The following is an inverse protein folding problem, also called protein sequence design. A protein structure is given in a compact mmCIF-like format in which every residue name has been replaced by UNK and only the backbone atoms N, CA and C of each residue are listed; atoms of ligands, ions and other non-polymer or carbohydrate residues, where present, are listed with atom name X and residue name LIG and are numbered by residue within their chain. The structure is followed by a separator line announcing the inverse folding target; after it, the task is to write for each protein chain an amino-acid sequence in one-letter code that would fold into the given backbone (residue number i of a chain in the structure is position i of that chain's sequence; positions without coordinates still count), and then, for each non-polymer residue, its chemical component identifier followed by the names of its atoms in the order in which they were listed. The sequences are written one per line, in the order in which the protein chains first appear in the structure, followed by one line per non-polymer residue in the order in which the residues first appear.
data_IF_124281615929
#
_entry.id   IF_124281615929
#
_cell.length_a   1.000
_cell.length_b   1.000
_cell.length_c   1.000
_cell.angle_alpha   90.00
_cell.angle_beta   90.00
_cell.angle_gamma   90.00
#
_symmetry.space_group_name_H-M   'P 1'
#
loop_
_entity.id
_entity.type
_entity.pdbx_description
1 polymer ?
#
# COMPACT_ATOMS: atom_id res chain seq x y z
N UNK A 1 -4.94 14.45 5.69
CA UNK A 1 -4.32 13.93 4.20
C UNK A 1 -3.92 15.41 3.45
N UNK A 2 -5.32 15.93 3.30
CA UNK A 2 -5.15 16.94 2.53
C UNK A 2 -6.31 17.82 2.86
N UNK A 3 -6.74 19.37 3.14
CA UNK A 3 -7.79 20.20 3.21
C UNK A 3 -7.51 21.65 2.01
N UNK A 4 -7.84 21.65 1.07
CA UNK A 4 -8.12 22.33 0.12
C UNK A 4 -9.18 23.48 0.35
N UNK A 5 -9.07 24.84 0.11
CA UNK A 5 -9.98 25.94 -0.15
C UNK A 5 -9.97 25.67 -2.11
N UNK A 6 -12.19 25.43 -2.07
CA UNK A 6 -12.19 25.43 -3.46
C UNK A 6 -13.17 26.50 -4.08
N UNK A 7 -13.40 26.67 -4.60
CA UNK A 7 -14.59 27.86 -5.29
C UNK A 7 -15.08 27.62 -6.21
N UNK A 8 -16.51 28.15 -6.33
CA UNK A 8 -18.09 27.34 -7.15
C UNK A 8 -18.32 29.20 -7.70
N UNK A 9 -18.31 29.68 -8.89
CA UNK A 9 -19.02 30.58 -9.49
C UNK A 9 -20.45 30.63 -9.20
N UNK A 10 -21.22 31.23 -8.42
CA UNK A 10 -22.81 31.38 -8.33
C UNK A 10 -23.18 32.38 -8.82
N UNK A 11 -24.97 32.82 -9.43
CA UNK A 11 -25.23 33.54 -9.85
C UNK A 11 -25.35 34.90 -9.14
N UNK A 12 -25.79 34.83 -7.55
CA UNK A 12 -25.98 35.49 -6.53
C UNK A 12 -24.10 36.35 -5.89
N UNK A 13 -23.59 35.22 -5.52
CA UNK A 13 -22.73 35.12 -4.41
C UNK A 13 -21.25 36.28 -5.56
N UNK A 14 -21.44 35.54 -6.21
CA UNK A 14 -20.33 35.35 -7.48
C UNK A 14 -19.40 33.86 -6.80
N UNK A 15 -18.20 34.31 -6.55
CA UNK A 15 -16.99 32.62 -6.10
C UNK A 15 -17.13 32.73 -4.61
N UNK A 16 -18.09 31.68 -4.60
CA UNK A 16 -18.37 30.92 -3.41
C UNK A 16 -17.47 30.16 -2.85
N UNK A 17 -16.75 30.28 -1.91
CA UNK A 17 -15.55 29.41 -1.17
C UNK A 17 -15.90 28.34 -0.21
N UNK A 18 -15.54 27.22 -0.52
CA UNK A 18 -16.21 25.98 0.04
C UNK A 18 -14.83 24.94 0.26
N UNK A 19 -14.50 24.59 1.53
CA UNK A 19 -13.84 23.45 2.16
C UNK A 19 -13.86 21.62 1.67
N UNK A 20 -12.97 21.43 1.04
CA UNK A 20 -12.92 20.12 0.67
C UNK A 20 -11.29 20.05 1.69
N UNK A 21 -11.42 18.37 2.02
CA UNK A 21 -11.05 17.91 3.41
C UNK A 21 -10.70 16.04 2.97
N UNK A 22 -9.66 15.54 2.81
CA UNK A 22 -9.33 14.31 2.60
C UNK A 22 -8.92 13.55 3.82
N UNK A 23 -9.61 12.68 4.54
CA UNK A 23 -9.31 12.07 5.75
C UNK A 23 -8.74 10.58 5.95
N UNK A 24 -8.35 10.08 6.53
CA UNK A 24 -8.33 8.40 6.59
C UNK A 24 -8.39 8.57 8.02
N UNK A 25 -9.10 6.96 8.32
CA UNK A 25 -9.00 6.88 9.75
C UNK A 25 -8.41 5.17 9.84
N UNK A 26 -8.07 4.60 11.12
CA UNK A 26 -8.01 3.73 11.16
C UNK A 26 -7.74 3.10 12.40
N UNK A 27 -7.63 1.81 13.03
CA UNK A 27 -7.09 1.19 14.90
C UNK A 27 -6.10 0.70 14.65
N UNK A 28 -4.73 0.91 13.81
CA UNK A 28 -3.67 0.05 14.00
C UNK A 28 -3.26 -1.17 14.11
N UNK A 29 -4.98 -1.76 13.38
CA UNK A 29 -5.11 -3.51 13.29
C UNK A 29 -5.57 -4.09 12.28
N UNK A 30 -4.99 -3.63 11.44
CA UNK A 30 -5.90 -3.72 9.66
C UNK A 30 -6.73 -3.35 9.30
N UNK A 31 -7.76 -2.38 10.40
CA UNK A 31 -8.88 -1.87 9.65
C UNK A 31 -8.45 -0.35 9.42
N UNK A 32 -8.65 0.01 8.08
CA UNK A 32 -8.75 1.85 8.04
C UNK A 32 -9.29 2.09 6.58
N UNK A 33 -9.50 3.37 6.84
CA UNK A 33 -10.83 3.82 5.88
C UNK A 33 -9.94 5.39 5.57
N UNK A 34 -10.94 5.79 4.06
CA UNK A 34 -10.53 7.26 3.95
C UNK A 34 -11.76 7.84 3.44
N UNK A 35 -12.16 8.96 3.52
CA UNK A 35 -13.76 9.42 2.94
C UNK A 35 -12.92 11.26 2.43
N UNK A 36 -13.58 11.92 1.67
CA UNK A 36 -13.90 13.21 1.36
C UNK A 36 -15.13 13.75 2.09
N UNK A 37 -14.98 15.09 2.80
CA UNK A 37 -15.74 15.83 3.15
C UNK A 37 -15.80 17.43 2.40
N UNK A 38 -17.08 17.51 2.36
CA UNK A 38 -17.13 18.97 1.66
C UNK A 38 -18.41 20.30 2.09
N UNK A 39 -17.66 21.38 2.58
CA UNK A 39 -18.96 22.42 4.08
C UNK A 39 -17.71 23.48 3.46
N UNK A 40 -19.18 24.54 4.09
CA UNK A 40 -18.51 25.98 3.51
C UNK A 40 -17.54 26.29 4.56
N UNK A 41 -18.15 25.49 6.19
CA UNK A 41 -17.08 25.78 6.74
C UNK A 41 -15.85 24.76 6.77
N UNK A 42 -14.63 24.75 7.68
CA UNK A 42 -13.47 23.73 7.75
C UNK A 42 -14.23 22.40 8.99
N UNK A 43 -14.80 22.95 9.84
CA UNK A 43 -14.75 22.40 10.62
C UNK A 43 -15.95 21.08 10.67
N UNK A 44 -16.96 21.74 9.80
CA UNK A 44 -17.89 20.48 9.49
C UNK A 44 -17.32 19.95 8.21
N UNK A 45 -16.45 20.19 7.34
CA UNK A 45 -15.93 19.03 6.44
C UNK A 45 -14.95 18.21 7.27
N UNK A 46 -14.89 18.63 7.91
CA UNK A 46 -13.93 17.41 8.54
C UNK A 46 -14.75 16.08 9.83
N UNK A 47 -15.37 16.88 9.99
CA UNK A 47 -16.77 16.38 10.62
C UNK A 47 -17.68 15.28 9.81
N UNK A 48 -17.62 15.67 8.87
CA UNK A 48 -18.62 14.79 7.07
C UNK A 48 -17.55 13.95 7.14
N UNK A 49 -16.04 14.38 6.68
CA UNK A 49 -15.49 13.38 6.36
C UNK A 49 -15.35 12.09 7.29
N UNK A 50 -15.04 12.50 8.81
CA UNK A 50 -14.22 11.93 9.37
C UNK A 50 -15.42 10.29 9.69
N UNK A 51 -17.13 10.87 10.09
CA UNK A 51 -18.26 9.74 9.76
C UNK A 51 -18.12 9.00 8.81
N UNK A 52 -17.97 9.98 7.64
CA UNK A 52 -18.16 9.00 5.97
C UNK A 52 -17.20 7.87 6.33
N UNK A 53 -15.81 8.35 6.54
CA UNK A 53 -14.59 7.13 6.54
C UNK A 53 -15.04 5.52 7.50
N UNK A 54 -15.62 5.95 8.43
CA UNK A 54 -15.85 5.12 9.28
C UNK A 54 -16.88 3.95 8.88
N UNK A 55 -17.69 4.56 8.02
CA UNK A 55 -18.56 3.44 7.18
C UNK A 55 -18.06 2.93 5.77
N UNK A 56 -16.58 3.43 5.51
CA UNK A 56 -15.93 2.97 4.40
C UNK A 56 -14.42 2.29 4.62
N UNK A 57 -14.76 1.60 5.63
CA UNK A 57 -13.48 0.72 5.90
C UNK A 57 -12.98 -0.62 5.17
N UNK A 58 -11.78 -0.51 5.00
CA UNK A 58 -11.42 -1.67 4.11
C UNK A 58 -10.23 -2.92 5.35
N UNK A 59 -10.25 -4.13 5.14
CA UNK A 59 -9.36 -4.59 6.05
C UNK A 59 -8.59 -5.07 5.30
N UNK A 60 -7.13 -4.94 5.81
CA UNK A 60 -5.69 -4.78 5.24
C UNK A 60 -5.26 -5.67 5.99
N UNK A 61 -4.91 -6.97 5.67
CA UNK A 61 -4.06 -8.02 6.15
C UNK A 61 -2.44 -7.53 6.36
N UNK A 62 -1.83 -8.42 7.25
CA UNK A 62 -0.70 -7.89 7.54
C UNK A 62 -0.12 -9.21 7.72
N UNK A 63 1.17 -9.36 7.10
CA UNK A 63 2.34 -10.16 7.26
C UNK A 63 2.76 -10.00 8.87
N UNK A 64 3.06 -11.16 9.73
CA UNK A 64 3.38 -10.78 11.09
C UNK A 64 3.03 -9.82 11.46
N UNK A 65 2.01 -9.05 11.67
CA UNK A 65 1.76 -7.95 11.92
C UNK A 65 2.75 -6.47 11.75
N UNK A 66 3.42 -6.50 10.91
CA UNK A 66 4.06 -5.66 10.56
C UNK A 66 4.63 -5.03 9.25
N UNK A 67 4.45 -6.19 8.30
CA UNK A 67 4.47 -5.97 6.69
C UNK A 67 3.64 -6.33 5.58
N UNK A 68 3.53 -5.49 4.23
CA UNK A 68 2.69 -6.50 3.47
C UNK A 68 3.37 -8.14 3.07
N UNK A 69 2.29 -8.89 2.27
CA UNK A 69 2.49 -10.36 2.17
C UNK A 69 3.61 -9.95 0.90
N UNK A 70 3.36 -9.47 -0.31
CA UNK A 70 4.30 -9.74 -1.13
C UNK A 70 4.75 -8.23 -1.80
N UNK A 71 5.46 -8.34 -2.82
CA UNK A 71 6.00 -6.77 -3.66
C UNK A 71 4.39 -6.47 -4.56
N UNK A 72 3.89 -5.06 -4.47
CA UNK A 72 2.54 -4.81 -5.26
C UNK A 72 3.19 -3.54 -5.92
N UNK A 73 2.77 -4.03 -7.45
CA UNK A 73 3.10 -2.77 -8.22
C UNK A 73 1.20 -2.92 -8.51
N UNK A 74 0.85 -0.73 -8.51
CA UNK A 74 -0.63 -1.14 -8.18
C UNK A 74 -0.60 0.47 -9.64
N UNK A 75 -1.30 0.31 -10.71
CA UNK A 75 -1.43 1.65 -11.15
C UNK A 75 -3.16 2.17 -10.91
N UNK A 76 -3.43 3.75 -9.79
CA UNK A 76 -4.78 4.38 -10.38
C UNK A 76 -4.65 5.80 -10.92
N UNK A 77 -5.23 5.35 -12.22
CA UNK A 77 -5.49 6.23 -13.30
C UNK A 77 -3.73 7.23 -13.65
N UNK A 78 -3.38 7.86 -13.55
CA UNK A 78 -2.05 8.41 -14.19
C UNK A 78 -1.27 8.15 -12.43
N UNK A 79 -1.19 7.48 -11.70
CA UNK A 79 -0.63 7.71 -10.55
C UNK A 79 -0.47 6.35 -10.57
N UNK A 80 0.99 5.84 -10.46
CA UNK A 80 1.84 4.34 -10.06
C UNK A 80 2.38 4.18 -9.07
N UNK A 81 1.82 3.72 -7.82
CA UNK A 81 2.57 2.97 -6.63
C UNK A 81 3.75 1.90 -6.49
N UNK A 82 4.27 2.09 -6.06
CA UNK A 82 5.12 0.19 -6.17
C UNK A 82 5.65 0.01 -4.51
N UNK A 83 5.23 -0.83 -3.92
CA UNK A 83 5.31 -1.28 -2.69
C UNK A 83 5.99 -2.48 -2.29
N UNK A 84 6.94 -2.20 -1.53
CA UNK A 84 7.66 -3.51 -1.34
C UNK A 84 7.49 -3.98 0.10
N UNK A 85 7.55 -5.09 -0.02
CA UNK A 85 7.74 -5.91 1.34
C UNK A 85 9.14 -5.18 2.10
N UNK A 86 9.01 -5.47 3.07
CA UNK A 86 10.66 -5.23 4.36
C UNK A 86 10.72 -6.01 5.22
N UNK A 87 12.00 -5.58 5.89
CA UNK A 87 11.95 -7.04 6.98
C UNK A 87 11.95 -5.93 8.46
N UNK A 88 11.69 -6.98 9.48
CA UNK A 88 11.58 -6.20 10.42
C UNK A 88 12.82 -4.58 10.97
N UNK A 89 12.46 -3.64 11.37
CA UNK A 89 13.64 -2.23 11.73
C UNK A 89 14.00 -1.58 10.84
N UNK A 90 13.70 -1.50 8.97
CA UNK A 90 13.95 -1.03 7.90
C UNK A 90 12.72 0.02 8.45
N UNK A 91 11.33 -0.11 8.91
CA UNK A 91 10.58 1.20 9.02
C UNK A 91 9.93 1.56 7.86
N UNK A 92 9.28 2.80 8.06
CA UNK A 92 8.05 3.12 6.78
C UNK A 92 9.57 4.56 6.18
N UNK A 93 9.94 3.90 4.57
CA UNK A 93 10.33 4.80 3.13
C UNK A 93 9.65 4.83 2.27
N UNK A 94 8.20 5.88 2.41
CA UNK A 94 7.68 6.03 1.98
C UNK A 94 7.38 7.43 1.83
N UNK A 95 6.21 8.32 0.92
CA UNK A 95 5.60 9.22 0.59
C UNK A 95 4.83 9.64 2.03
N UNK A 96 5.13 11.30 2.51
CA UNK A 96 4.50 11.43 3.91
C UNK A 96 3.13 10.97 4.20
N UNK A 97 2.55 11.00 3.08
CA UNK A 97 0.66 10.58 3.28
C UNK A 97 0.74 9.35 3.36
N UNK A 98 1.69 8.64 2.44
CA UNK A 98 1.46 6.92 2.84
C UNK A 98 2.36 6.40 3.89
N UNK A 99 3.30 7.03 4.44
CA UNK A 99 3.51 6.86 5.95
C UNK A 99 2.45 6.99 7.23
N UNK A 100 1.47 8.24 7.12
CA UNK A 100 0.45 8.68 7.94
C UNK A 100 -0.78 7.31 7.84
N UNK A 101 -1.18 6.68 6.76
CA UNK A 101 -1.67 5.85 6.30
C UNK A 101 -1.34 4.84 6.83
N UNK A 102 -0.18 3.97 6.38
CA UNK A 102 0.70 3.01 7.17
C UNK A 102 0.63 2.84 8.76
N UNK A 103 0.68 3.72 9.25
CA UNK A 103 0.31 3.83 10.76
C UNK A 103 -1.27 3.79 11.06
N UNK A 104 -2.07 4.50 10.67
CA UNK A 104 -3.60 4.32 11.14
C UNK A 104 -3.71 2.47 10.56
N UNK A 105 -3.09 1.80 9.76
CA UNK A 105 -3.05 0.53 9.17
C UNK A 105 -2.84 -0.48 10.69
N UNK A 106 -1.12 0.07 11.12
CA UNK A 106 -0.69 -1.08 11.39
C UNK A 106 0.46 -1.57 11.21
N UNK A 107 0.99 -0.67 9.77
CA UNK A 107 2.04 -1.23 9.03
C UNK A 107 2.97 -0.49 9.37
N UNK A 108 4.31 -0.74 9.89
CA UNK A 108 5.18 -0.70 10.63
C UNK A 108 6.82 -0.45 9.43
N UNK A 109 7.03 -1.48 8.77
CA UNK A 109 7.83 -1.79 7.76
C UNK A 109 7.36 -1.53 6.25
N UNK A 110 7.65 -0.63 5.30
CA UNK A 110 7.65 -1.05 4.16
C UNK A 110 8.49 0.17 3.30
N UNK A 111 8.38 0.10 2.21
CA UNK A 111 9.02 0.74 1.18
C UNK A 111 8.07 0.82 0.19
N UNK A 112 7.67 2.58 -0.47
CA UNK A 112 6.44 2.92 -1.07
C UNK A 112 7.35 3.69 -1.86
N UNK A 113 7.17 3.59 -3.53
CA UNK A 113 7.79 4.50 -4.56
C UNK A 113 6.97 5.29 -5.41
N UNK A 114 6.28 6.39 -5.11
CA UNK A 114 4.66 6.77 -6.38
C UNK A 114 5.57 7.87 -7.48
N UNK A 115 5.22 7.01 -8.31
CA UNK A 115 5.62 7.98 -9.90
C UNK A 115 4.57 8.10 -10.69
N UNK A 116 4.67 9.04 -11.43
CA UNK A 116 3.54 9.65 -12.12
C UNK A 116 2.91 11.31 -11.49
N UNK A 117 1.39 10.93 -11.42
CA UNK A 117 0.82 12.03 -10.73
C UNK A 117 0.85 11.74 -9.41
N UNK A 118 1.13 12.81 -8.55
CA UNK A 118 1.14 12.99 -6.91
C UNK A 118 0.04 13.20 -6.42
N UNK A 119 -1.09 13.15 -6.96
CA UNK A 119 -2.44 13.45 -6.42
C UNK A 119 -2.94 12.94 -4.59
N UNK A 120 -2.76 13.74 -3.85
CA UNK A 120 -3.20 12.54 -2.55
C UNK A 120 -4.41 11.84 -2.79
N UNK A 121 -5.12 12.39 -3.77
CA UNK A 121 -6.59 11.61 -3.65
C UNK A 121 -6.68 10.18 -4.14
N UNK A 122 -5.48 10.28 -5.63
CA UNK A 122 -5.48 8.99 -6.56
C UNK A 122 -4.24 8.25 -5.70
N UNK A 123 -3.30 8.51 -4.69
CA UNK A 123 -2.51 8.12 -3.82
C UNK A 123 -2.86 7.33 -3.30
N UNK A 124 -4.12 7.63 -2.25
CA UNK A 124 -5.00 7.09 -1.24
C UNK A 124 -5.64 5.91 -1.91
N UNK A 125 -6.35 6.28 -2.90
CA UNK A 125 -6.99 5.30 -3.80
C UNK A 125 -6.22 4.26 -4.35
N UNK A 126 -4.97 4.38 -5.05
CA UNK A 126 -4.12 3.30 -5.63
C UNK A 126 -3.53 2.67 -4.31
N UNK A 127 -3.35 3.60 -3.23
CA UNK A 127 -2.74 2.41 -1.57
C UNK A 127 -3.84 1.83 -1.50
N UNK A 128 -5.18 2.28 -1.28
CA UNK A 128 -5.81 1.16 -0.53
C UNK A 128 -6.64 0.05 -1.44
N UNK A 129 -6.51 0.48 -3.18
CA UNK A 129 -6.69 -0.66 -4.06
C UNK A 129 -5.30 -1.92 -4.07
N UNK A 130 -3.99 -1.36 -3.90
CA UNK A 130 -3.09 -2.44 -3.61
C UNK A 130 -3.28 -2.97 -2.46
N UNK A 131 -3.66 -2.94 -1.73
CA UNK A 131 -3.35 -3.40 -0.15
C UNK A 131 -4.65 -4.38 0.26
N UNK A 132 -6.13 -4.16 -0.56
CA UNK A 132 -6.89 -5.02 -0.34
C UNK A 132 -6.91 -5.99 -1.67
N UNK A 133 -6.36 -6.00 -2.64
CA UNK A 133 -6.05 -6.79 -3.36
C UNK A 133 -4.34 -8.09 -2.93
N UNK A 134 -4.12 -7.77 -2.15
CA UNK A 134 -3.02 -8.81 -1.62
C UNK A 134 -3.51 -10.13 -1.49
N UNK A 135 -2.56 -11.38 -2.41
CA UNK A 135 -3.32 -12.81 -1.58
C UNK A 135 -2.02 -13.02 -0.52
N UNK A 136 -3.11 -13.68 0.27
CA UNK A 136 -2.02 -14.46 1.52
C UNK A 136 -1.41 -15.41 1.23
N UNK A 137 -0.19 -15.51 2.34
CA UNK A 137 0.13 -17.04 1.98
C UNK A 137 -0.45 -18.52 2.13
N UNK A 138 -1.85 -18.41 2.99
CA UNK A 138 -2.73 -19.26 2.95
C UNK A 138 -3.86 -19.31 1.76
N UNK A 139 -4.27 -18.68 1.08
CA UNK A 139 -4.85 -18.19 -0.55
C UNK A 139 -3.81 -18.81 -1.56
N UNK A 140 -2.47 -18.51 -1.43
CA UNK A 140 -1.47 -18.85 -2.53
C UNK A 140 -1.65 -20.56 -2.33
N UNK A 141 -1.12 -21.25 -0.64
CA UNK A 141 -1.13 -22.28 -0.82
C UNK A 141 -2.16 -23.11 -1.52
N UNK A 142 -3.89 -22.98 -0.76
CA UNK A 142 -5.14 -23.06 -1.47
C UNK A 142 -5.10 -23.36 -2.65
N UNK A 143 -4.94 -22.24 -3.14
CA UNK A 143 -4.66 -22.25 -4.97
C UNK A 143 -3.95 -22.93 -5.74
N UNK A 144 -2.67 -22.99 -4.94
CA UNK A 144 -1.40 -24.35 -6.10
C UNK A 144 -1.63 -25.73 -4.85
N UNK A 145 -2.12 -25.94 -3.78
CA UNK A 145 -2.15 -27.42 -3.12
C UNK A 145 -0.98 -27.52 -2.75
N UNK A 146 0.04 -26.37 -2.29
CA UNK A 146 1.16 -26.77 -2.32
C UNK A 146 1.53 -25.80 -0.66
N UNK A 147 2.86 -26.71 -0.07
CA UNK A 147 3.38 -25.57 1.05
C UNK A 147 3.78 -24.31 0.62
N UNK A 148 3.73 -23.84 1.57
CA UNK A 148 4.30 -22.32 1.14
C UNK A 148 5.84 -22.05 2.49
N UNK A 149 6.92 -22.05 1.59
CA UNK A 149 7.91 -22.51 2.51
C UNK A 149 8.87 -20.83 2.18
N UNK A 150 9.19 -20.08 3.62
CA UNK A 150 10.06 -18.87 3.84
C UNK A 150 11.55 -19.61 4.16
N UNK A 151 12.26 -18.51 3.00
CA UNK A 151 13.58 -19.10 3.34
C UNK A 151 14.26 -17.59 3.73
N UNK A 152 14.81 -17.84 4.92
CA UNK A 152 15.35 -16.14 5.56
C UNK A 152 17.15 -16.48 5.82
N UNK A 153 17.99 -15.34 4.82
CA UNK A 153 19.21 -15.04 4.71
C UNK A 153 19.64 -15.46 6.76
N UNK A 154 18.90 -15.12 7.46
CA UNK A 154 19.38 -14.99 9.13
C UNK A 154 19.43 -16.19 9.40
N UNK A 155 18.59 -17.39 9.21
CA UNK A 155 18.73 -18.78 9.27
C UNK A 155 19.10 -19.49 8.73
N UNK A 156 20.00 -19.23 7.47
CA UNK A 156 20.77 -20.00 6.36
C UNK A 156 19.91 -21.06 5.74
N UNK A 157 19.80 -22.28 5.42
CA UNK A 157 18.93 -22.94 5.07
C UNK A 157 17.78 -23.69 5.19
N UNK A 158 17.39 -23.34 6.78
CA UNK A 158 16.68 -23.36 7.15
C UNK A 158 15.44 -23.88 6.52
N UNK A 159 14.57 -24.48 6.07
CA UNK A 159 12.84 -24.28 5.87
C UNK A 159 11.74 -23.48 6.27
N UNK A 160 11.45 -22.65 6.39
CA UNK A 160 10.12 -22.43 7.56
C UNK A 160 8.79 -22.58 6.82
N UNK A 161 7.87 -23.26 7.03
CA UNK A 161 6.81 -23.73 6.60
C UNK A 161 5.79 -22.75 6.90
N UNK A 162 5.27 -21.46 6.31
CA UNK A 162 4.41 -20.34 6.45
C UNK A 162 2.73 -20.80 6.67
N UNK A 163 2.62 -21.27 5.71
CA UNK A 163 0.79 -21.76 4.90
C UNK A 163 1.42 -23.32 4.55
N UNK A 164 0.04 -24.30 4.77
CA UNK A 164 -0.05 -25.33 4.71
C UNK A 164 -1.51 -25.16 3.84
N UNK A 165 -1.93 -26.06 2.58
CA UNK A 165 -3.13 -25.86 2.12
C UNK A 165 -4.00 -26.80 3.06
N UNK A 166 -5.47 -26.19 2.90
CA UNK A 166 -6.59 -27.38 3.90
C UNK A 166 -6.71 -28.47 3.51
N UNK A 167 -6.61 -28.18 1.70
CA UNK A 167 -7.13 -29.69 0.95
C UNK A 167 -5.61 -30.76 1.06
N UNK A 168 -6.30 -31.11 -0.34
CA UNK A 168 -5.50 -32.16 -0.86
C UNK A 168 -3.85 -31.26 -1.59
N UNK A 169 -3.15 -32.21 -0.67
CA UNK A 169 -1.68 -31.68 -1.22
C UNK A 169 -1.33 -32.48 -2.83
N UNK A 170 -0.81 -31.35 -3.37
CA UNK A 170 -0.49 -32.40 -4.72
C UNK A 170 1.00 -33.00 -4.86
N UNK A 171 0.89 -33.68 -5.07
CA UNK A 171 2.14 -34.95 -5.27
C UNK A 171 3.29 -34.41 -6.48
N UNK A 172 2.87 -33.94 -7.76
CA UNK A 172 3.62 -33.16 -8.72
C UNK A 172 4.19 -31.86 -8.14
N UNK A 173 5.59 -32.04 -8.67
CA UNK A 173 6.30 -30.58 -8.67
C UNK A 173 5.88 -29.70 -9.36
N UNK A 174 5.86 -28.41 -9.62
CA UNK A 174 6.03 -27.06 -10.36
C UNK A 174 6.98 -27.67 -11.29
N UNK A 175 6.66 -27.40 -12.62
CA UNK A 175 7.37 -26.97 -13.88
C UNK A 175 8.26 -25.62 -13.55
N UNK A 176 9.91 -26.01 -13.43
CA UNK A 176 10.65 -25.37 -13.46
C UNK A 176 11.36 -24.75 -14.88
N UNK A 177 10.71 -23.32 -14.90
CA UNK A 177 11.00 -22.49 -16.54
C UNK A 177 12.91 -22.26 -16.08
N UNK A 178 13.63 -22.34 -16.92
CA UNK A 178 15.22 -22.11 -16.56
C UNK A 178 14.86 -20.40 -16.98
N UNK A 179 14.44 -19.59 -17.67
CA UNK A 179 13.91 -17.85 -17.92
C UNK A 179 12.69 -17.98 -17.80
N UNK A 180 12.27 -17.19 -16.61
CA UNK A 180 10.98 -16.93 -16.97
C UNK A 180 10.13 -15.49 -17.16
N UNK A 181 8.87 -15.48 -17.77
CA UNK A 181 8.44 -14.40 -18.59
C UNK A 181 8.00 -13.02 -17.37
N UNK A 182 9.10 -13.20 -16.45
CA UNK A 182 8.14 -11.61 -15.97
C UNK A 182 8.51 -10.13 -15.89
N UNK A 183 7.99 -9.53 -16.21
CA UNK A 183 7.79 -8.12 -17.03
C UNK A 183 8.96 -7.15 -15.69
N UNK A 184 10.29 -6.90 -15.73
CA UNK A 184 10.79 -6.82 -14.89
C UNK A 184 10.62 -4.81 -15.06
N UNK A 185 10.75 -4.58 -13.81
CA UNK A 185 10.89 -3.02 -14.17
C UNK A 185 12.51 -2.88 -13.67
N UNK A 186 12.48 -1.34 -14.93
CA UNK A 186 13.88 -0.97 -15.19
C UNK A 186 14.45 -0.42 -14.04
N UNK A 187 13.92 0.20 -13.22
CA UNK A 187 14.35 1.04 -12.18
C UNK A 187 15.10 0.21 -11.02
N UNK A 188 14.12 -0.73 -10.95
CA UNK A 188 14.98 -2.23 -9.92
C UNK A 188 15.87 -2.76 -10.99
N UNK A 189 15.95 -2.86 -11.93
CA UNK A 189 17.19 -3.64 -12.17
C UNK A 189 18.46 -2.87 -12.20
N UNK A 190 18.28 -1.45 -12.93
CA UNK A 190 19.09 -0.53 -12.39
C UNK A 190 19.91 -0.18 -10.94
N UNK A 191 18.77 -0.42 -10.23
CA UNK A 191 19.39 -0.13 -9.01
C UNK A 191 19.85 -1.07 -8.12
N UNK A 192 19.92 -2.67 -8.71
CA UNK A 192 20.32 -3.93 -8.48
C UNK A 192 21.44 -3.56 -8.62
N UNK A 193 22.05 -3.11 -10.15
CA UNK A 193 23.31 -3.45 -10.90
C UNK A 193 24.08 -1.90 -10.58
N UNK A 194 23.40 -1.39 -9.30
CA UNK A 194 24.39 -0.09 -9.05
C UNK A 194 24.19 0.96 -9.57
N UNK A 195 23.68 1.00 -10.56
CA UNK A 195 23.72 2.28 -11.91
C UNK A 195 23.05 3.11 -11.66
N UNK A 196 22.41 3.14 -10.52
CA UNK A 196 21.43 4.08 -10.05
C UNK A 196 21.88 5.25 -9.14
N UNK A 197 22.62 6.12 -9.52
CA UNK A 197 23.68 7.16 -8.57
C UNK A 197 22.24 8.36 -8.73
N UNK A 198 21.96 8.57 -7.65
CA UNK A 198 21.21 9.59 -6.90
C UNK A 198 21.49 10.36 -5.86
N UNK A 199 21.89 11.53 -5.33
CA UNK A 199 22.36 12.29 -4.16
C UNK A 199 21.39 12.35 -3.18
N UNK A 200 19.94 11.84 -3.25
CA UNK A 200 18.95 11.67 -3.05
C UNK A 200 18.25 10.26 -2.43
N UNK A 201 18.89 9.32 -3.00
CA UNK A 201 18.63 7.93 -2.35
C UNK A 201 19.20 7.79 -1.04
N UNK A 202 18.93 6.62 -0.68
CA UNK A 202 19.25 6.72 1.33
C UNK A 202 19.96 8.07 2.26
N UNK A 203 19.62 9.06 1.64
CA UNK A 203 19.69 10.15 3.13
C UNK A 203 19.33 9.46 4.16
N UNK A 204 19.73 10.07 5.37
CA UNK A 204 19.96 9.88 6.49
C UNK A 204 18.23 10.87 7.16
N UNK A 205 17.23 10.55 7.74
CA UNK A 205 16.72 11.18 7.74
C UNK A 205 15.51 10.82 9.37
#
# INVERSE_FOLDING_TARGET
LQVKNVFCMNAKEGRKKSIRALVAIGNGKGAAGFAMGKAGDRMNALRKAKNKAIRCLHFIELYQNHTIYHDIAVRFKSTTIRMKKQNKGYGLRCHRAIITICKLIGIKDMYAKVSGSKNLINITRALFKGLTQQETHQQLANQKSLYVVEFREEQGPLPIVVALPEGIVREDPEPEDEVPDIKLEWSEVKEAQGMKKSPWANVRR
#
